data_IF_659020022167
#
_entry.id   IF_659020022167
#
_cell.length_a   1.000
_cell.length_b   1.000
_cell.length_c   1.000
_cell.angle_alpha   90.00
_cell.angle_beta   90.00
_cell.angle_gamma   90.00
#
_symmetry.space_group_name_H-M   'P 1'
#
loop_
_entity.id
_entity.type
_entity.pdbx_description
1 polymer ?
#
# COMPACT_ATOMS: atom_id res chain seq x y z
N UNK A 1 -33.79 21.80 -12.40
CA UNK A 1 -32.85 20.99 -11.50
C UNK A 1 -31.92 20.42 -12.08
N UNK A 2 -31.62 20.34 -13.40
CA UNK A 2 -30.46 19.96 -14.22
C UNK A 2 -29.13 20.75 -14.01
N UNK A 3 -28.99 21.92 -13.89
CA UNK A 3 -27.85 23.14 -13.81
C UNK A 3 -26.80 22.74 -12.14
N UNK A 4 -27.74 22.33 -11.13
CA UNK A 4 -27.09 21.88 -9.65
C UNK A 4 -26.61 21.15 -9.84
N UNK A 5 -27.26 19.46 -10.86
CA UNK A 5 -26.17 18.06 -11.20
C UNK A 5 -24.65 18.33 -11.51
N UNK A 6 -25.32 19.63 -12.82
CA UNK A 6 -24.16 19.59 -13.64
C UNK A 6 -22.83 19.95 -13.01
N UNK A 7 -22.57 21.48 -12.06
CA UNK A 7 -21.97 21.49 -11.08
C UNK A 7 -21.18 20.95 -10.42
N UNK A 8 -22.04 19.94 -9.66
CA UNK A 8 -21.43 19.09 -8.93
C UNK A 8 -20.89 17.29 -9.18
N UNK A 9 -20.98 17.56 -10.57
CA UNK A 9 -20.77 16.19 -11.59
C UNK A 9 -19.53 16.95 -11.99
N UNK A 10 -18.89 17.94 -12.57
CA UNK A 10 -17.88 18.96 -13.11
C UNK A 10 -16.75 19.09 -11.64
N UNK A 11 -17.33 19.31 -10.64
CA UNK A 11 -16.25 19.52 -9.62
C UNK A 11 -15.65 17.79 -8.96
N UNK A 12 -16.63 16.64 -9.38
CA UNK A 12 -16.14 15.64 -9.28
C UNK A 12 -15.74 14.68 -10.32
N UNK A 13 -16.11 14.69 -11.76
CA UNK A 13 -15.99 14.37 -12.82
C UNK A 13 -14.15 14.54 -12.94
N UNK A 14 -13.82 13.25 -12.62
CA UNK A 14 -12.13 12.86 -13.36
C UNK A 14 -12.08 12.85 -14.49
N UNK A 15 -11.45 13.36 -15.48
CA UNK A 15 -11.24 12.90 -16.87
C UNK A 15 -9.72 12.94 -16.92
N UNK A 16 -9.59 11.57 -17.64
CA UNK A 16 -8.29 10.98 -17.63
C UNK A 16 -7.73 12.21 -19.00
N UNK A 17 -6.28 12.38 -18.41
CA UNK A 17 -5.24 13.52 -18.96
C UNK A 17 -4.74 12.78 -19.45
N UNK A 18 -3.79 12.81 -20.75
CA UNK A 18 -2.75 12.47 -21.71
C UNK A 18 -2.08 12.94 -21.07
N UNK A 19 -0.86 12.90 -20.17
CA UNK A 19 0.23 13.51 -19.69
C UNK A 19 1.80 12.99 -19.94
N UNK A 20 2.34 12.91 -20.75
CA UNK A 20 3.63 12.61 -21.13
C UNK A 20 5.05 12.74 -20.26
N UNK A 21 5.35 12.24 -19.30
CA UNK A 21 6.54 12.40 -18.02
C UNK A 21 8.01 12.61 -19.06
N UNK A 22 8.07 12.54 -19.81
CA UNK A 22 9.55 13.22 -20.56
C UNK A 22 10.69 12.89 -19.77
N UNK A 23 11.97 11.78 -20.05
CA UNK A 23 13.21 11.81 -19.52
C UNK A 23 13.82 13.77 -19.36
N UNK A 24 14.37 13.38 -18.39
CA UNK A 24 15.45 14.77 -18.12
C UNK A 24 14.07 15.99 -17.99
N UNK A 25 12.67 16.25 -17.49
CA UNK A 25 11.93 17.27 -17.59
C UNK A 25 11.32 17.33 -16.82
N UNK A 26 11.08 16.56 -15.31
CA UNK A 26 10.58 16.68 -14.34
C UNK A 26 11.12 17.72 -13.07
N UNK A 27 10.08 18.71 -12.86
CA UNK A 27 8.70 18.39 -13.07
C UNK A 27 7.64 18.97 -13.49
N UNK A 28 8.30 18.89 -14.88
CA UNK A 28 7.86 19.84 -16.03
C UNK A 28 7.15 18.06 -17.15
N UNK A 29 6.29 18.04 -17.48
CA UNK A 29 5.58 17.27 -18.31
C UNK A 29 5.11 17.57 -19.72
N UNK A 30 4.61 17.10 -20.94
CA UNK A 30 3.97 17.63 -21.71
C UNK A 30 2.31 17.28 -21.76
N UNK A 31 1.49 17.70 -21.67
CA UNK A 31 0.02 17.50 -22.12
C UNK A 31 -0.43 17.35 -23.10
N UNK A 32 -0.85 16.67 -23.86
CA UNK A 32 -1.54 16.38 -24.83
C UNK A 32 -3.53 16.66 -25.25
N UNK A 33 -3.63 17.88 -25.83
CA UNK A 33 -4.90 18.59 -25.67
C UNK A 33 -5.69 18.75 -27.08
N UNK A 34 -6.34 18.24 -27.96
CA UNK A 34 -6.80 18.50 -29.02
C UNK A 34 -5.57 17.82 -30.31
N UNK A 35 -4.91 17.36 -29.93
CA UNK A 35 -3.62 17.33 -31.07
C UNK A 35 -2.43 18.16 -30.69
N UNK A 36 -2.38 18.76 -29.79
CA UNK A 36 -1.79 19.71 -29.11
C UNK A 36 -0.66 19.66 -28.21
N UNK A 37 0.21 19.57 -27.95
CA UNK A 37 1.13 19.38 -26.91
C UNK A 37 1.18 20.96 -26.24
N UNK A 38 1.26 20.85 -24.99
CA UNK A 38 1.84 21.90 -23.90
C UNK A 38 2.13 21.73 -22.77
N UNK A 39 3.22 22.26 -22.17
CA UNK A 39 4.30 22.05 -20.96
C UNK A 39 3.59 22.52 -19.81
N UNK A 40 2.87 21.23 -19.07
CA UNK A 40 2.34 21.57 -17.66
C UNK A 40 3.63 20.95 -16.16
N UNK A 41 3.33 21.51 -15.19
CA UNK A 41 4.04 21.17 -14.56
C UNK A 41 3.46 20.06 -13.36
N UNK A 42 3.75 18.80 -12.76
CA UNK A 42 3.09 18.00 -11.79
C UNK A 42 3.68 18.26 -10.80
N UNK A 43 2.60 18.86 -10.17
CA UNK A 43 2.60 18.90 -8.24
C UNK A 43 1.95 17.53 -8.07
N UNK A 44 1.27 16.38 -8.40
CA UNK A 44 0.70 15.19 -8.01
C UNK A 44 1.08 14.05 -8.42
N UNK A 45 2.48 14.15 -8.28
CA UNK A 45 3.37 12.76 -8.78
C UNK A 45 3.45 11.67 -7.53
N UNK A 46 3.30 10.59 -7.33
CA UNK A 46 3.02 9.38 -6.57
C UNK A 46 4.64 9.22 -6.46
N UNK A 47 5.40 9.04 -7.77
CA UNK A 47 6.85 8.77 -7.48
C UNK A 47 7.96 9.71 -6.95
N UNK A 48 8.01 10.19 -5.40
CA UNK A 48 7.97 10.71 -4.67
C UNK A 48 9.57 11.12 -4.99
N UNK A 49 10.63 10.47 -5.70
CA UNK A 49 11.60 10.37 -5.38
C UNK A 49 12.17 10.22 -7.06
N UNK A 50 11.36 10.37 -7.69
CA UNK A 50 11.78 10.78 -9.16
C UNK A 50 12.40 9.17 -9.61
N UNK A 51 12.59 7.97 -8.92
CA UNK A 51 12.76 6.87 -9.42
C UNK A 51 12.54 6.25 -10.75
N UNK A 52 11.50 6.73 -11.18
CA UNK A 52 10.97 6.22 -12.71
C UNK A 52 12.18 6.35 -13.60
N UNK A 53 12.82 7.44 -13.39
CA UNK A 53 13.50 8.19 -14.52
C UNK A 53 15.09 8.36 -14.11
N UNK A 54 15.57 7.87 -13.05
CA UNK A 54 17.12 7.29 -12.41
C UNK A 54 17.51 6.64 -13.81
N UNK A 55 18.80 6.89 -13.79
CA UNK A 55 19.21 6.14 -15.27
C UNK A 55 20.07 4.52 -14.56
N UNK A 56 20.15 4.52 -13.73
CA UNK A 56 20.46 2.89 -12.75
C UNK A 56 19.57 2.14 -13.00
N UNK A 57 18.45 2.79 -12.86
CA UNK A 57 16.88 1.78 -12.65
C UNK A 57 16.74 1.50 -13.55
N UNK A 58 16.92 2.86 -15.12
CA UNK A 58 16.29 2.99 -16.52
C UNK A 58 17.22 1.50 -17.43
N UNK A 59 18.76 1.05 -16.74
CA UNK A 59 19.33 0.68 -17.77
C UNK A 59 19.49 -0.94 -16.58
N UNK A 60 19.35 -1.21 -15.63
CA UNK A 60 18.58 -2.45 -14.95
C UNK A 60 17.50 -2.87 -15.34
N UNK A 61 16.20 -2.14 -15.93
CA UNK A 61 15.71 -2.31 -16.84
C UNK A 61 15.57 -3.12 -17.93
N UNK A 62 16.55 -2.48 -18.47
CA UNK A 62 16.55 -2.75 -20.16
C UNK A 62 17.66 -3.86 -20.33
N UNK A 63 18.52 -4.29 -19.32
CA UNK A 63 19.19 -5.24 -19.30
C UNK A 63 18.42 -6.46 -19.16
N UNK A 64 17.48 -6.16 -17.79
CA UNK A 64 16.55 -7.66 -17.86
C UNK A 64 15.76 -8.12 -18.63
N UNK A 65 15.22 -6.93 -19.68
CA UNK A 65 14.23 -7.30 -20.73
C UNK A 65 15.02 -7.68 -21.98
N UNK A 66 16.28 -7.19 -22.35
CA UNK A 66 17.30 -7.89 -23.30
C UNK A 66 17.31 -9.15 -22.99
N UNK A 67 17.51 -9.54 -21.68
CA UNK A 67 17.83 -10.84 -21.31
C UNK A 67 16.63 -11.91 -21.01
N UNK A 68 15.46 -11.69 -20.60
CA UNK A 68 14.29 -12.53 -20.15
C UNK A 68 13.18 -12.11 -20.83
N UNK A 69 13.00 -10.78 -21.69
CA UNK A 69 11.95 -10.39 -22.34
C UNK A 69 11.09 -9.20 -21.66
N UNK A 70 9.42 -9.29 -21.81
CA UNK A 70 9.06 -8.35 -21.23
C UNK A 70 8.10 -8.85 -20.02
N UNK A 71 7.72 -10.30 -20.44
CA UNK A 71 6.87 -10.96 -19.55
C UNK A 71 7.30 -12.23 -18.54
N UNK A 72 6.74 -12.37 -17.98
CA UNK A 72 7.01 -14.20 -16.85
C UNK A 72 6.10 -15.58 -17.99
N UNK A 73 5.52 -15.10 -18.94
CA UNK A 73 5.20 -16.17 -19.50
C UNK A 73 4.11 -17.43 -19.02
N UNK A 74 3.37 -16.81 -18.30
CA UNK A 74 2.32 -17.60 -16.98
C UNK A 74 2.57 -16.84 -15.44
N UNK A 75 1.17 -18.09 -14.71
CA UNK A 75 1.22 -17.69 -13.46
C UNK A 75 2.61 -18.19 -12.58
N UNK A 76 2.59 -17.35 -11.42
CA UNK A 76 4.05 -17.74 -10.71
C UNK A 76 3.82 -19.08 -9.81
N UNK A 77 2.52 -19.61 -10.06
CA UNK A 77 2.68 -21.05 -9.32
C UNK A 77 2.68 -22.22 -9.97
N UNK A 78 2.86 -21.79 -11.34
CA UNK A 78 3.22 -23.10 -13.02
C UNK A 78 4.87 -23.19 -13.57
N UNK A 79 5.08 -21.29 -14.07
CA UNK A 79 5.97 -21.12 -14.44
C UNK A 79 6.67 -19.85 -14.66
N UNK A 80 5.52 -19.26 -14.49
CA UNK A 80 6.02 -17.01 -14.06
C UNK A 80 6.67 -16.64 -12.80
N UNK A 81 7.43 -18.02 -11.80
CA UNK A 81 7.95 -17.17 -10.76
C UNK A 81 9.50 -17.43 -11.65
N UNK A 82 10.22 -15.86 -11.92
CA UNK A 82 11.48 -15.72 -12.37
C UNK A 82 12.65 -15.79 -11.19
N UNK A 83 13.91 -16.03 -11.33
CA UNK A 83 14.68 -15.57 -10.22
C UNK A 83 14.82 -14.04 -9.70
N UNK A 84 14.33 -13.36 -10.39
CA UNK A 84 14.42 -11.83 -10.25
C UNK A 84 13.00 -11.88 -9.08
N UNK A 85 12.00 -12.29 -9.33
CA UNK A 85 11.11 -12.59 -8.02
C UNK A 85 11.39 -13.30 -6.86
N UNK A 86 11.88 -14.19 -7.00
CA UNK A 86 12.55 -14.72 -5.74
C UNK A 86 13.92 -13.89 -4.85
N UNK A 87 14.53 -13.48 -6.16
CA UNK A 87 15.50 -12.00 -5.54
C UNK A 87 14.63 -11.11 -4.94
N UNK A 88 13.46 -10.19 -5.37
CA UNK A 88 13.09 -9.55 -4.82
C UNK A 88 12.72 -9.56 -3.61
N UNK A 89 11.54 -10.82 -3.70
CA UNK A 89 10.82 -11.13 -2.10
C UNK A 89 11.81 -11.46 -1.00
N UNK A 90 13.02 -11.69 -1.15
CA UNK A 90 13.98 -11.94 -0.35
C UNK A 90 14.95 -10.66 -0.03
N UNK A 91 15.03 -9.97 -1.18
CA UNK A 91 15.43 -8.45 -0.66
C UNK A 91 14.23 -7.94 0.49
N UNK A 92 13.32 -7.62 -0.32
CA UNK A 92 12.32 -6.73 0.66
C UNK A 92 11.97 -7.56 2.08
N UNK A 93 12.02 -8.43 2.15
CA UNK A 93 12.08 -9.31 3.08
C UNK A 93 13.29 -8.90 4.51
N UNK A 94 14.31 -9.07 3.90
CA UNK A 94 15.70 -8.47 4.43
C UNK A 94 15.40 -7.23 4.72
N UNK A 95 15.17 -5.85 4.01
CA UNK A 95 15.28 -4.78 4.09
C UNK A 95 14.42 -4.52 5.30
N UNK A 96 12.94 -4.94 5.51
CA UNK A 96 12.04 -4.93 6.40
C UNK A 96 11.93 -5.45 7.31
N UNK A 97 13.04 -6.27 7.88
CA UNK A 97 13.17 -7.69 8.47
C UNK A 97 12.19 -8.18 8.89
N UNK A 98 11.54 -8.71 8.47
CA UNK A 98 10.60 -9.73 7.75
C UNK A 98 10.89 -11.06 7.26
N UNK A 99 10.33 -12.19 7.55
CA UNK A 99 10.87 -13.59 7.61
C UNK A 99 10.10 -13.78 5.89
N UNK A 100 9.08 -13.33 5.21
CA UNK A 100 8.77 -13.59 4.04
C UNK A 100 8.34 -12.19 3.25
N UNK A 101 8.53 -12.42 2.02
CA UNK A 101 7.53 -11.17 1.26
C UNK A 101 6.94 -12.07 -0.14
N UNK A 102 5.69 -12.06 -0.55
CA UNK A 102 5.31 -11.57 -1.40
C UNK A 102 5.05 -10.33 -2.06
N UNK A 103 5.53 -10.36 -3.51
CA UNK A 103 4.86 -9.78 -4.76
C UNK A 103 3.78 -9.35 -5.41
N UNK A 104 3.43 -8.51 -5.61
CA UNK A 104 1.92 -8.22 -6.03
C UNK A 104 1.64 -7.26 -7.50
N UNK A 105 1.44 -7.56 -8.35
CA UNK A 105 0.77 -5.91 -9.57
C UNK A 105 0.84 -5.27 -9.04
N UNK A 106 0.32 -4.70 -7.69
CA UNK A 106 -0.20 -3.66 -7.30
C UNK A 106 -0.11 -3.85 -5.82
N UNK A 107 0.01 -2.42 -4.61
CA UNK A 107 -0.53 -2.69 -3.64
C UNK A 107 -2.09 -3.12 -2.99
N UNK A 108 -2.70 -1.99 -4.26
CA UNK A 108 -4.02 -2.57 -4.34
C UNK A 108 -4.65 -3.80 -4.09
N UNK A 109 -3.50 -4.44 -4.93
CA UNK A 109 -4.08 -5.87 -5.05
C UNK A 109 -3.63 -7.01 -4.56
N UNK A 110 -2.43 -6.56 -3.36
CA UNK A 110 -1.95 -6.98 -2.20
C UNK A 110 -2.78 -6.76 -0.93
N UNK A 111 -3.63 -5.74 -0.56
CA UNK A 111 -4.04 -5.21 0.49
C UNK A 111 -5.63 -6.11 0.76
N UNK A 112 -6.12 -6.46 -1.59
CA UNK A 112 -7.56 -6.71 -1.53
C UNK A 112 -7.63 -8.33 -0.84
N UNK A 113 -6.31 -9.36 -1.61
CA UNK A 113 -6.23 -10.41 -1.77
C UNK A 113 -5.72 -10.59 -0.26
N UNK A 114 -4.91 -10.23 0.34
CA UNK A 114 -4.57 -10.54 1.78
C UNK A 114 -5.73 -10.82 2.84
N UNK A 115 -6.05 -9.32 2.93
CA UNK A 115 -7.25 -9.06 4.21
C UNK A 115 -8.50 -10.35 3.41
N UNK A 116 -8.81 -10.23 2.27
CA UNK A 116 -9.91 -10.94 2.00
C UNK A 116 -9.65 -12.72 1.96
N UNK A 117 -8.69 -13.07 1.85
CA UNK A 117 -8.06 -14.72 2.25
C UNK A 117 -7.45 -14.62 3.62
N UNK A 118 -7.06 -13.70 4.27
CA UNK A 118 -6.42 -13.72 5.56
C UNK A 118 -7.79 -14.20 6.63
N UNK A 119 -8.55 -13.39 6.31
CA UNK A 119 -10.22 -13.00 7.08
C UNK A 119 -10.76 -14.58 7.04
N UNK A 120 -10.93 -14.82 5.67
CA UNK A 120 -11.89 -16.15 5.47
C UNK A 120 -11.45 -17.65 5.38
N UNK A 121 -10.14 -17.26 6.01
CA UNK A 121 -9.33 -18.86 6.68
C UNK A 121 -9.13 -18.54 7.97
N UNK A 122 -9.61 -17.77 8.67
CA UNK A 122 -9.43 -17.58 10.27
C UNK A 122 -10.77 -17.21 10.91
N UNK A 123 -11.56 -18.26 11.51
CA UNK A 123 -12.64 -18.29 12.06
C UNK A 123 -12.96 -17.52 12.84
N UNK A 124 -14.46 -16.94 12.75
CA UNK A 124 -14.53 -16.00 13.99
C UNK A 124 -13.72 -14.70 13.76
N UNK A 125 -12.48 -14.31 13.15
CA UNK A 125 -12.16 -13.03 13.11
C UNK A 125 -12.80 -11.73 12.63
N UNK A 126 -12.67 -10.96 13.72
CA UNK A 126 -13.30 -9.56 14.09
C UNK A 126 -12.01 -8.41 13.20
N UNK A 127 -12.49 -7.46 12.35
CA UNK A 127 -11.44 -6.82 12.01
C UNK A 127 -12.07 -5.39 12.09
N UNK A 128 -10.76 -4.48 12.59
CA UNK A 128 -11.29 -3.31 12.84
C UNK A 128 -10.60 -2.37 12.38
N UNK A 129 -11.24 -1.05 11.63
CA UNK A 129 -10.60 -0.67 10.62
C UNK A 129 -10.86 1.02 10.58
N UNK A 130 -9.83 2.01 10.83
CA UNK A 130 -9.81 2.82 10.31
C UNK A 130 -10.58 3.66 9.70
N UNK A 131 -11.44 4.85 9.60
CA UNK A 131 -12.59 5.28 9.16
C UNK A 131 -12.11 5.65 7.62
N UNK A 132 -10.22 6.31 7.64
CA UNK A 132 -9.93 7.01 6.41
C UNK A 132 -9.22 5.93 5.54
N UNK A 133 -9.19 4.79 5.96
CA UNK A 133 -8.16 3.56 5.42
C UNK A 133 -8.71 3.99 3.74
N UNK A 134 -7.45 3.39 2.98
CA UNK A 134 -7.95 3.29 1.64
C UNK A 134 -8.55 2.70 1.14
N UNK A 135 -9.47 2.80 -0.08
CA UNK A 135 -10.29 1.84 -0.53
C UNK A 135 -9.93 0.56 -1.40
N UNK A 136 -8.44 0.13 -1.12
CA UNK A 136 -8.28 -1.29 -1.48
C UNK A 136 -8.13 -1.98 -0.39
N UNK A 137 -8.07 -1.42 1.31
CA UNK A 137 -8.11 -1.80 2.59
C UNK A 137 -9.64 -2.20 2.48
N UNK A 138 -11.19 -1.38 2.48
CA UNK A 138 -12.46 -1.26 2.73
C UNK A 138 -12.67 -2.39 1.67
N UNK A 139 -12.23 -2.57 0.58
CA UNK A 139 -12.82 -3.84 -0.23
C UNK A 139 -12.22 -5.22 -0.14
N UNK A 140 -10.56 -5.24 0.09
CA UNK A 140 -10.49 -6.54 1.19
C UNK A 140 -11.15 -6.96 2.22
N UNK A 141 -11.73 -5.76 2.93
CA UNK A 141 -12.57 -6.14 3.98
C UNK A 141 -13.92 -6.44 3.75
N UNK A 142 -14.71 -5.94 2.71
CA UNK A 142 -15.57 -6.02 2.30
C UNK A 142 -15.76 -7.81 1.37
N UNK A 143 -14.77 -8.40 0.99
CA UNK A 143 -14.50 -8.94 0.12
C UNK A 143 -14.35 -10.47 1.19
N UNK A 144 -13.77 -10.29 2.13
CA UNK A 144 -13.38 -10.86 3.40
C UNK A 144 -14.98 -12.13 3.89
N UNK A 145 -15.62 -11.05 4.14
CA UNK A 145 -17.08 -11.33 4.34
C UNK A 145 -17.30 -12.02 6.45
N UNK A 146 -15.78 -11.06 6.86
CA UNK A 146 -16.21 -11.42 8.18
C UNK A 146 -16.42 -9.95 8.98
N UNK A 147 -17.05 -9.99 10.12
CA UNK A 147 -17.74 -8.94 10.71
C UNK A 147 -16.43 -7.84 10.53
N UNK A 148 -16.67 -6.48 10.54
CA UNK A 148 -16.09 -5.36 10.88
C UNK A 148 -16.42 -4.69 11.68
N UNK A 149 -15.85 -4.04 12.41
CA UNK A 149 -15.85 -2.63 12.77
C UNK A 149 -14.76 -1.35 12.36
N UNK A 150 -15.52 0.01 12.03
CA UNK A 150 -15.01 0.96 11.80
C UNK A 150 -14.89 2.32 12.86
N UNK A 151 -13.58 2.50 13.45
CA UNK A 151 -13.15 3.41 14.80
C UNK A 151 -13.06 4.87 13.84
N UNK A 152 -13.51 5.61 14.42
CA UNK A 152 -13.13 6.97 14.03
C UNK A 152 -11.71 7.21 14.17
N UNK A 153 -11.25 8.26 12.57
CA UNK A 153 -10.09 8.56 12.10
C UNK A 153 -8.64 8.83 13.57
N UNK A 154 -8.15 7.91 13.73
CA UNK A 154 -6.92 8.42 14.94
C UNK A 154 -7.46 8.48 16.24
N UNK A 155 -8.64 7.87 16.22
CA UNK A 155 -9.40 7.76 17.68
C UNK A 155 -9.05 6.47 18.53
N UNK A 156 -7.85 6.65 19.02
CA UNK A 156 -7.93 5.11 20.22
C UNK A 156 -8.20 4.94 21.44
N UNK A 157 -9.20 5.94 21.99
CA UNK A 157 -10.40 5.50 22.71
C UNK A 157 -11.24 5.09 22.46
N UNK A 158 -12.04 5.42 21.27
CA UNK A 158 -12.95 4.81 20.01
C UNK A 158 -12.52 2.93 19.80
N UNK A 159 -11.01 2.94 19.24
CA UNK A 159 -10.80 1.69 18.99
C UNK A 159 -10.72 0.80 20.07
N UNK A 160 -9.99 1.38 21.54
CA UNK A 160 -10.10 0.73 22.68
C UNK A 160 -11.51 0.05 23.33
N UNK A 161 -12.82 1.09 22.92
CA UNK A 161 -14.47 0.82 23.56
C UNK A 161 -14.81 -0.52 22.46
N UNK A 162 -14.10 -0.64 21.22
CA UNK A 162 -14.54 -1.44 20.58
C UNK A 162 -13.89 -2.94 20.45
N UNK A 163 -12.62 -2.58 20.79
CA UNK A 163 -11.50 -4.29 21.38
C UNK A 163 -12.38 -4.62 22.65
N UNK A 164 -11.99 -3.87 23.46
CA UNK A 164 -13.54 -4.66 24.46
C UNK A 164 -14.41 -4.79 25.18
N UNK A 165 -15.04 -4.49 23.61
CA UNK A 165 -16.70 -4.83 23.75
C UNK A 165 -16.60 -6.41 22.71
N UNK A 166 -15.76 -6.68 22.16
CA UNK A 166 -15.66 -7.62 21.69
C UNK A 166 -15.38 -8.97 22.45
N UNK A 167 -15.75 -10.11 22.07
CA UNK A 167 -15.05 -11.53 23.21
C UNK A 167 -13.29 -11.87 22.76
N UNK A 168 -13.06 -11.72 24.03
CA UNK A 168 -11.40 -11.39 24.25
C UNK A 168 -10.61 -13.17 23.40
N UNK A 169 -11.31 -13.94 23.36
CA UNK A 169 -10.85 -15.37 22.81
C UNK A 169 -11.14 -15.34 21.26
N UNK A 170 -11.84 -14.34 20.76
CA UNK A 170 -11.98 -13.98 19.61
C UNK A 170 -10.72 -13.12 18.66
N UNK A 171 -10.39 -13.78 17.41
CA UNK A 171 -9.35 -13.61 16.63
C UNK A 171 -9.19 -12.06 16.60
N UNK A 172 -8.50 -11.26 16.44
CA UNK A 172 -8.80 -9.57 15.62
C UNK A 172 -7.63 -9.21 14.98
N UNK A 173 -7.78 -8.74 13.81
CA UNK A 173 -7.34 -7.97 13.04
C UNK A 173 -7.40 -6.45 12.69
N UNK A 174 -6.77 -5.90 13.19
CA UNK A 174 -6.55 -4.06 13.34
C UNK A 174 -5.99 -3.45 11.99
N UNK A 175 -6.52 -2.94 11.16
CA UNK A 175 -5.87 -2.45 10.14
C UNK A 175 -5.80 -0.81 10.21
N UNK A 176 -4.58 -0.09 9.41
CA UNK A 176 -4.51 1.05 9.38
C UNK A 176 -3.25 1.31 8.31
N UNK A 177 -3.55 2.59 7.80
CA UNK A 177 -2.31 3.32 7.13
C UNK A 177 -1.06 3.58 8.26
N UNK A 178 0.27 3.82 7.36
CA UNK A 178 0.42 4.90 8.55
C UNK A 178 1.28 6.02 8.14
N UNK A 179 0.85 6.36 6.90
CA UNK A 179 0.31 7.77 6.69
C UNK A 179 -1.07 8.12 5.47
N UNK A 180 -1.87 9.00 5.73
CA UNK A 180 -3.08 8.65 5.49
C UNK A 180 -3.10 9.52 4.08
N UNK A 181 -3.46 9.10 2.75
CA UNK A 181 -3.03 9.73 1.64
C UNK A 181 -3.61 11.45 1.64
N UNK A 182 -4.87 11.12 1.55
CA UNK A 182 -5.31 12.76 1.56
C UNK A 182 -4.87 13.66 2.65
N UNK A 183 -5.28 12.96 3.75
CA UNK A 183 -4.85 13.92 4.45
C UNK A 183 -3.43 14.73 4.90
N UNK A 184 -3.08 13.07 4.55
CA UNK A 184 -1.19 13.73 5.19
C UNK A 184 -0.99 13.45 6.64
N UNK A 185 -1.54 12.46 7.25
CA UNK A 185 -1.68 12.57 8.30
C UNK A 185 -1.06 11.62 8.85
N UNK A 186 -0.10 11.36 9.96
CA UNK A 186 0.30 10.10 10.50
C UNK A 186 -0.48 9.68 11.62
N UNK A 187 -0.60 8.07 11.83
CA UNK A 187 -1.39 7.53 12.30
C UNK A 187 -0.72 7.55 13.75
N UNK A 188 -1.45 7.07 15.06
CA UNK A 188 -1.00 7.03 16.16
C UNK A 188 -0.04 5.25 16.81
N UNK A 189 0.92 5.51 15.80
CA UNK A 189 1.16 4.06 15.64
C UNK A 189 1.67 3.29 17.22
N UNK A 190 2.35 3.81 17.76
CA UNK A 190 2.63 3.69 19.39
C UNK A 190 1.24 2.81 19.92
N UNK A 191 0.26 3.46 19.80
CA UNK A 191 -0.84 3.84 20.43
C UNK A 191 -1.58 1.96 19.80
N UNK A 192 -1.51 2.08 18.61
CA UNK A 192 -2.56 0.85 18.11
C UNK A 192 -1.32 -0.31 18.27
N UNK A 193 -0.43 -0.48 18.47
CA UNK A 193 0.50 -1.43 18.78
C UNK A 193 0.14 -1.76 20.14
N UNK A 194 0.20 -0.57 21.32
CA UNK A 194 -0.15 -0.93 22.34
C UNK A 194 -1.32 -1.75 22.36
N UNK A 195 -2.33 -1.30 22.21
CA UNK A 195 -3.92 -1.67 22.17
C UNK A 195 -4.04 -3.07 21.53
N UNK A 196 -3.43 -3.33 20.28
CA UNK A 196 -2.69 -4.49 19.66
C UNK A 196 -2.32 -5.80 20.65
N UNK A 197 -1.12 -5.31 21.37
CA UNK A 197 -0.90 -6.32 22.31
C UNK A 197 -1.72 -6.64 23.48
N UNK A 198 -2.27 -5.37 24.29
CA UNK A 198 -3.54 -5.27 24.90
C UNK A 198 -4.38 -6.51 24.54
N UNK A 199 -5.35 -6.27 23.31
CA UNK A 199 -6.22 -7.53 22.90
C UNK A 199 -5.65 -9.17 22.20
N UNK A 200 -4.97 -9.01 22.15
CA UNK A 200 -4.38 -9.98 21.33
C UNK A 200 -4.61 -10.04 19.89
N UNK A 201 -4.50 -9.10 19.33
CA UNK A 201 -5.04 -8.26 17.64
C UNK A 201 -3.76 -8.07 16.99
N UNK A 202 -3.80 -9.03 16.01
CA UNK A 202 -2.63 -8.88 14.29
C UNK A 202 -2.73 -7.45 14.30
N UNK A 203 -1.80 -6.82 13.70
CA UNK A 203 -2.04 -5.74 13.05
C UNK A 203 -1.43 -5.50 12.01
N UNK A 204 -2.35 -5.52 10.96
CA UNK A 204 -1.86 -4.44 9.30
C UNK A 204 -1.54 -3.24 9.20
N UNK A 205 -0.93 -2.82 8.61
CA UNK A 205 -0.38 -1.68 8.32
C UNK A 205 -0.01 -1.69 6.98
N UNK A 206 -0.48 -0.40 6.27
CA UNK A 206 -0.27 -0.25 4.68
C UNK A 206 0.72 1.44 5.09
N UNK A 207 1.88 1.02 4.90
CA UNK A 207 2.70 1.93 4.27
C UNK A 207 3.03 2.59 3.06
N UNK A 208 2.46 2.24 2.23
CA UNK A 208 2.02 2.59 1.00
C UNK A 208 2.80 4.10 0.53
N UNK A 209 2.72 4.92 1.59
CA UNK A 209 2.73 6.31 1.02
C UNK A 209 4.31 6.73 2.17
N UNK A 210 4.64 5.67 2.61
CA UNK A 210 6.29 6.14 4.11
C UNK A 210 7.03 5.51 3.35
N UNK A 211 7.49 4.17 2.81
CA UNK A 211 8.22 3.17 2.60
C UNK A 211 9.24 3.75 1.49
N UNK A 212 10.29 4.00 1.03
CA UNK A 212 11.22 4.75 0.12
C UNK A 212 11.66 6.21 1.14
N UNK A 213 10.61 6.53 1.89
CA UNK A 213 10.89 7.81 2.16
C UNK A 213 11.13 8.44 4.05
N UNK A 214 10.82 7.39 4.91
CA UNK A 214 10.95 7.15 5.85
C UNK A 214 11.84 6.50 7.03
N UNK A 215 12.63 6.26 7.70
CA UNK A 215 13.23 5.51 8.62
C UNK A 215 14.31 5.86 8.11
N UNK A 216 15.50 4.85 9.19
CA UNK A 216 16.90 5.03 8.69
C UNK A 216 17.34 4.71 7.47
N UNK A 217 16.67 3.23 6.78
CA UNK A 217 17.07 2.67 5.75
C UNK A 217 16.29 3.12 4.58
N UNK A 218 15.00 3.64 5.05
CA UNK A 218 13.60 3.57 4.16
C UNK A 218 12.66 2.71 4.54
N UNK A 219 12.60 1.84 5.38
CA UNK A 219 11.55 0.96 5.69
C UNK A 219 10.24 1.54 5.62
N UNK A 220 9.78 2.61 6.21
CA UNK A 220 8.99 3.42 6.61
C UNK A 220 8.58 3.91 8.38
N UNK A 221 7.31 4.21 8.41
CA UNK A 221 7.13 4.92 9.91
C UNK A 221 7.30 3.87 10.77
N UNK A 222 7.04 2.39 11.06
CA UNK A 222 7.07 1.67 11.66
C UNK A 222 8.72 1.10 12.05
N UNK A 223 9.65 1.85 10.87
CA UNK A 223 11.20 1.93 11.45
C UNK A 223 11.08 2.66 11.90
N UNK A 224 10.96 4.15 11.60
CA UNK A 224 11.27 5.04 12.20
C UNK A 224 11.01 5.62 13.61
N UNK A 225 9.86 4.71 14.28
CA UNK A 225 9.11 4.38 15.30
C UNK A 225 9.76 3.50 16.56
N UNK A 226 10.72 2.27 15.68
CA UNK A 226 11.14 1.57 16.27
C UNK A 226 10.44 0.12 16.48
N UNK A 227 9.44 0.02 15.54
CA UNK A 227 7.74 -0.60 15.57
C UNK A 227 8.33 -1.68 14.98
N UNK A 228 8.61 -2.12 13.68
CA UNK A 228 9.01 -2.95 12.79
C UNK A 228 8.34 -4.62 13.07
N UNK A 229 9.09 -4.98 14.44
CA UNK A 229 9.03 -6.16 15.01
C UNK A 229 8.11 -6.22 15.72
N UNK A 230 6.93 -4.88 15.78
CA UNK A 230 5.92 -5.30 16.64
C UNK A 230 4.17 -5.11 15.75
N UNK A 231 4.29 -5.42 14.19
CA UNK A 231 3.93 -4.90 13.38
C UNK A 231 3.73 -6.85 12.88
N UNK A 232 3.02 -6.92 12.60
CA UNK A 232 2.77 -8.52 12.13
C UNK A 232 3.00 -8.66 10.56
N UNK A 233 1.91 -7.80 9.55
CA UNK A 233 1.69 -7.36 8.26
C UNK A 233 2.10 -6.38 8.03
N UNK A 234 2.92 -5.90 7.20
CA UNK A 234 3.25 -4.57 6.17
C UNK A 234 2.74 -4.69 4.91
N UNK A 235 2.10 -3.87 4.30
CA UNK A 235 2.07 -3.79 2.64
C UNK A 235 2.96 -2.69 2.46
N UNK A 236 3.49 -2.72 1.49
CA UNK A 236 4.42 -1.83 0.33
C UNK A 236 3.87 -1.87 -0.74
N UNK A 237 4.33 -0.61 -1.46
CA UNK A 237 4.62 -0.88 -2.76
C UNK A 237 5.91 0.29 -3.71
N UNK A 238 6.30 -0.42 -4.92
CA UNK A 238 6.83 -0.08 -5.66
C UNK A 238 6.84 0.73 -6.49
N UNK A 239 5.16 1.42 -6.50
CA UNK A 239 4.89 2.16 -7.67
C UNK A 239 4.91 3.56 -7.10
N UNK A 240 5.35 4.13 -6.06
CA UNK A 240 5.80 5.09 -5.29
C UNK A 240 6.95 6.18 -5.45
N UNK A 241 7.59 5.72 -4.02
CA UNK A 241 8.94 5.99 -4.03
C UNK A 241 9.99 5.07 -4.63
N UNK A 242 10.12 4.38 -5.02
CA UNK A 242 10.72 3.71 -5.82
C UNK A 242 10.36 3.64 -7.27
N UNK A 243 9.51 4.08 -7.78
CA UNK A 243 9.42 4.65 -8.82
C UNK A 243 8.46 3.60 -10.24
N UNK A 244 8.40 2.19 -9.31
CA UNK A 244 8.22 0.95 -10.26
C UNK A 244 6.71 0.47 -9.96
N UNK A 245 6.48 -0.11 -11.07
CA UNK A 245 5.31 -1.06 -10.98
C UNK A 245 5.17 -2.70 -10.04
N UNK A 246 4.47 -2.38 -9.21
CA UNK A 246 4.02 -3.48 -8.48
C UNK A 246 3.95 -3.38 -6.58
N UNK A 247 3.48 -4.08 -6.15
CA UNK A 247 3.44 -3.76 -4.74
C UNK A 247 4.02 -5.04 -3.90
N UNK A 248 4.09 -5.19 -2.55
CA UNK A 248 4.81 -6.23 -1.52
C UNK A 248 3.88 -6.27 -0.24
N UNK A 249 3.77 -7.48 0.03
CA UNK A 249 3.28 -7.89 1.33
C UNK A 249 4.37 -8.76 2.11
N UNK A 250 4.52 -8.41 3.65
CA UNK A 250 5.98 -8.51 4.03
C UNK A 250 4.93 -9.21 5.77
N UNK A 251 5.41 -10.49 6.04
CA UNK A 251 5.01 -11.00 7.11
C UNK A 251 6.18 -11.87 7.69
N UNK A 252 5.49 -12.30 9.22
CA UNK A 252 5.96 -13.06 9.92
C UNK A 252 4.93 -14.35 10.23
N UNK A 253 5.79 -15.67 9.72
CA UNK A 253 5.03 -17.06 10.11
C UNK A 253 4.40 -17.05 11.62
N UNK A 254 4.64 -16.50 12.97
CA UNK A 254 4.40 -16.21 14.13
C UNK A 254 2.70 -15.30 14.62
N UNK A 255 2.54 -14.69 13.49
CA UNK A 255 1.15 -13.90 13.59
C UNK A 255 0.00 -14.27 13.16
#
# INVERSE_FOLDING_TARGET
>A
GLVGSEMCIRDRYRTFRSIDRVQNMFPKALESVDGNDREVEIWCSNDYLNMSQNPEVLDSCINVINKLGTGSGGTRNISGTSSYHVKLEHTLAELHNKEAALVFPSAYTANQATIATLCRNIEGIEIFSDRLNHASLIEGIRNSKAQYHIFEHNDMDHLSSLLEATDIDAPKLIICESIYSMEGIRSPLKEIVRLAKKYNAITYLDEVHSVGLYGNEGRGIAEELGLSDKIDIINGTLSKSFGQLGGCLLYTSDA
#
